data_IF_285233852016
#
_entry.id   IF_285233852016
#
_cell.length_a   1.000
_cell.length_b   1.000
_cell.length_c   1.000
_cell.angle_alpha   90.00
_cell.angle_beta   90.00
_cell.angle_gamma   90.00
#
_symmetry.space_group_name_H-M   'P 1'
#
loop_
_entity.id
_entity.type
_entity.pdbx_description
1 polymer ?
#
# COMPACT_ATOMS: atom_id res chain seq x y z
N UNK A 1 -96.32 2.69 -202.84
CA UNK A 1 -97.27 3.65 -202.59
C UNK A 1 -96.81 4.82 -201.38
N UNK A 2 -96.70 5.58 -201.52
CA UNK A 2 -96.23 6.93 -201.22
C UNK A 2 -95.61 7.07 -199.50
N UNK A 3 -94.63 6.67 -199.04
CA UNK A 3 -93.69 6.66 -197.80
C UNK A 3 -92.63 5.87 -197.62
N UNK A 4 -91.35 6.95 -197.76
CA UNK A 4 -89.82 6.27 -197.19
C UNK A 4 -88.84 7.42 -197.15
N UNK A 5 -89.00 8.53 -197.07
CA UNK A 5 -88.25 9.48 -196.22
C UNK A 5 -88.07 10.33 -195.05
N UNK A 6 -89.75 10.34 -194.67
CA UNK A 6 -89.22 11.34 -193.03
C UNK A 6 -88.79 10.44 -192.24
N UNK A 7 -89.07 9.01 -192.12
CA UNK A 7 -88.65 7.86 -190.94
C UNK A 7 -87.23 7.93 -190.73
N UNK A 8 -86.41 7.81 -191.83
CA UNK A 8 -85.14 7.98 -191.75
C UNK A 8 -84.56 9.25 -191.03
N UNK A 9 -84.96 10.35 -191.01
CA UNK A 9 -84.50 11.74 -190.80
C UNK A 9 -84.50 11.43 -188.97
N UNK A 10 -85.99 10.90 -188.02
CA UNK A 10 -86.14 11.16 -187.07
C UNK A 10 -85.34 9.88 -186.30
N UNK A 11 -84.73 8.73 -187.15
CA UNK A 11 -84.30 8.20 -186.39
C UNK A 11 -82.60 8.61 -186.43
N UNK A 12 -82.02 9.34 -186.85
CA UNK A 12 -80.58 9.64 -187.12
C UNK A 12 -80.75 11.06 -185.59
N UNK A 13 -81.51 11.44 -185.59
CA UNK A 13 -82.00 12.94 -184.59
C UNK A 13 -82.01 12.16 -182.84
N UNK A 14 -82.24 10.93 -183.13
CA UNK A 14 -82.83 10.43 -181.38
C UNK A 14 -81.62 9.64 -181.18
N UNK A 15 -81.12 9.09 -182.54
CA UNK A 15 -79.46 8.77 -182.49
C UNK A 15 -78.23 9.65 -182.21
N UNK A 16 -78.29 10.67 -182.32
CA UNK A 16 -77.60 11.65 -181.87
C UNK A 16 -77.78 12.19 -180.71
N UNK A 17 -78.94 12.27 -179.80
CA UNK A 17 -79.04 13.00 -179.15
C UNK A 17 -78.82 11.60 -177.63
N UNK A 18 -78.73 10.30 -177.75
CA UNK A 18 -78.62 9.37 -177.00
C UNK A 18 -76.98 9.09 -177.18
N UNK A 19 -76.30 9.74 -178.27
CA UNK A 19 -74.73 9.81 -177.91
C UNK A 19 -74.49 11.26 -177.12
N UNK A 20 -75.08 12.12 -176.91
CA UNK A 20 -74.87 13.06 -176.45
C UNK A 20 -75.16 12.66 -175.05
N UNK A 21 -76.25 12.14 -174.66
CA UNK A 21 -76.10 11.75 -173.00
C UNK A 21 -75.20 10.63 -172.34
N UNK A 22 -74.72 9.61 -173.52
CA UNK A 22 -73.80 9.05 -173.21
C UNK A 22 -72.68 10.05 -172.99
N UNK A 23 -72.11 10.73 -173.37
CA UNK A 23 -71.12 11.63 -173.42
C UNK A 23 -71.10 12.43 -172.09
N UNK A 24 -72.40 12.50 -171.60
CA UNK A 24 -72.66 14.01 -170.38
C UNK A 24 -72.44 12.53 -169.29
N UNK A 25 -73.07 11.23 -169.27
CA UNK A 25 -73.50 10.44 -168.59
C UNK A 25 -71.58 9.72 -168.22
N UNK A 26 -70.93 9.73 -169.11
CA UNK A 26 -69.73 9.32 -169.21
C UNK A 26 -68.48 10.29 -168.27
N UNK A 27 -68.63 12.28 -168.61
CA UNK A 27 -68.53 12.93 -168.14
C UNK A 27 -68.36 13.09 -166.60
N UNK A 28 -69.82 12.72 -166.15
CA UNK A 28 -69.96 12.64 -165.00
C UNK A 28 -70.04 11.71 -164.05
N UNK A 29 -69.44 10.56 -164.37
CA UNK A 29 -68.85 9.61 -164.02
C UNK A 29 -67.51 9.51 -163.95
N UNK A 30 -66.79 10.13 -164.55
CA UNK A 30 -64.91 10.61 -164.82
C UNK A 30 -64.90 11.81 -163.45
N UNK A 31 -66.02 12.71 -163.35
CA UNK A 31 -66.06 13.55 -162.07
C UNK A 31 -66.24 12.82 -160.78
N UNK A 32 -67.27 12.21 -160.67
CA UNK A 32 -67.20 11.11 -159.54
C UNK A 32 -66.31 10.57 -159.12
N UNK A 33 -65.69 9.63 -160.28
CA UNK A 33 -64.51 9.16 -159.58
C UNK A 33 -63.68 9.84 -159.30
N UNK A 34 -63.26 11.36 -160.16
CA UNK A 34 -61.94 12.48 -159.12
C UNK A 34 -62.34 12.67 -157.77
N UNK A 35 -63.54 12.93 -157.74
CA UNK A 35 -64.10 13.54 -156.63
C UNK A 35 -63.95 12.22 -155.51
N UNK A 36 -64.28 11.06 -155.88
CA UNK A 36 -64.06 9.97 -154.74
C UNK A 36 -62.71 9.75 -154.41
N UNK A 37 -61.96 9.77 -155.47
CA UNK A 37 -60.12 9.91 -155.53
C UNK A 37 -59.15 10.71 -154.39
N UNK A 38 -60.10 11.95 -154.68
CA UNK A 38 -59.91 13.26 -153.80
C UNK A 38 -59.85 12.53 -152.23
N UNK A 39 -61.42 12.75 -151.77
CA UNK A 39 -62.05 12.19 -150.76
C UNK A 39 -61.28 11.14 -150.03
N UNK A 40 -60.88 10.21 -150.72
CA UNK A 40 -60.20 8.96 -150.15
C UNK A 40 -58.83 9.57 -149.50
N UNK A 41 -58.14 10.27 -150.69
CA UNK A 41 -56.78 11.07 -150.38
C UNK A 41 -56.87 11.83 -149.11
N UNK A 42 -58.10 12.75 -148.72
CA UNK A 42 -57.87 13.62 -147.95
C UNK A 42 -58.26 12.79 -146.69
N UNK A 43 -59.16 11.87 -146.62
CA UNK A 43 -59.12 11.22 -145.59
C UNK A 43 -57.76 10.44 -145.03
N UNK A 44 -57.10 9.38 -145.82
CA UNK A 44 -56.06 8.96 -145.53
C UNK A 44 -55.18 10.17 -144.71
N UNK A 45 -55.11 11.17 -145.96
CA UNK A 45 -54.31 12.52 -144.99
C UNK A 45 -54.67 12.48 -143.59
N UNK A 46 -56.03 12.57 -143.50
CA UNK A 46 -56.65 12.94 -141.95
C UNK A 46 -56.18 12.15 -141.22
N UNK A 47 -56.04 10.77 -141.33
CA UNK A 47 -55.41 9.57 -140.46
C UNK A 47 -54.29 9.10 -140.36
N UNK A 48 -53.57 9.40 -141.45
CA UNK A 48 -51.80 9.87 -141.15
C UNK A 48 -51.30 10.78 -140.73
N UNK A 49 -52.05 12.20 -140.48
CA UNK A 49 -52.10 12.97 -139.56
C UNK A 49 -52.50 12.57 -137.92
N UNK A 50 -52.96 11.93 -137.84
CA UNK A 50 -54.10 11.41 -136.48
C UNK A 50 -52.97 10.06 -136.28
N UNK A 51 -52.53 9.82 -136.63
CA UNK A 51 -50.87 8.88 -136.24
C UNK A 51 -50.43 9.28 -135.89
N UNK A 52 -49.63 10.60 -136.59
CA UNK A 52 -48.52 11.46 -136.03
C UNK A 52 -48.95 12.07 -134.78
N UNK A 53 -49.96 12.60 -134.85
CA UNK A 53 -50.20 13.71 -133.71
C UNK A 53 -50.34 12.62 -132.31
N UNK A 54 -50.76 11.13 -132.42
CA UNK A 54 -51.04 10.30 -131.25
C UNK A 54 -49.66 9.44 -131.00
N UNK A 55 -48.71 9.77 -132.22
CA UNK A 55 -46.88 9.33 -131.49
C UNK A 55 -46.28 10.50 -130.78
N UNK A 56 -46.95 11.50 -131.41
CA UNK A 56 -46.27 12.86 -130.70
C UNK A 56 -46.84 12.97 -129.33
N UNK A 57 -48.72 13.07 -129.08
CA UNK A 57 -48.81 12.75 -127.30
C UNK A 57 -48.32 11.63 -126.71
N UNK A 58 -47.59 9.97 -127.75
CA UNK A 58 -47.13 9.20 -126.93
C UNK A 58 -46.03 9.75 -126.33
N UNK A 59 -45.05 10.28 -126.86
CA UNK A 59 -43.51 10.55 -126.87
C UNK A 59 -43.66 11.60 -125.52
N UNK A 60 -44.56 12.77 -125.84
CA UNK A 60 -44.63 13.93 -124.67
C UNK A 60 -45.20 13.38 -123.27
N UNK A 61 -46.04 12.16 -123.25
CA UNK A 61 -46.54 11.38 -122.07
C UNK A 61 -45.27 10.44 -121.70
N UNK A 62 -44.11 10.09 -122.43
CA UNK A 62 -43.55 9.58 -121.85
C UNK A 62 -41.95 10.24 -121.44
N UNK A 63 -41.86 11.48 -121.68
CA UNK A 63 -40.85 12.52 -121.66
C UNK A 63 -40.85 12.71 -120.10
N UNK A 64 -42.51 13.17 -119.90
CA UNK A 64 -43.27 13.40 -118.53
C UNK A 64 -43.23 12.31 -117.93
N UNK A 65 -43.42 10.84 -117.99
CA UNK A 65 -43.44 10.02 -117.46
C UNK A 65 -41.63 9.67 -116.71
N UNK A 66 -40.73 10.06 -117.54
CA UNK A 66 -39.21 9.87 -116.99
C UNK A 66 -39.13 11.26 -116.49
N UNK A 67 -39.40 12.35 -116.17
CA UNK A 67 -39.28 13.64 -115.94
C UNK A 67 -40.09 13.65 -114.34
N UNK A 68 -41.07 13.35 -114.11
CA UNK A 68 -41.65 12.57 -112.98
C UNK A 68 -40.94 11.45 -112.11
N UNK A 69 -40.53 10.67 -112.90
CA UNK A 69 -39.85 9.83 -112.09
C UNK A 69 -38.51 10.58 -111.76
N UNK A 70 -37.71 11.15 -112.18
CA UNK A 70 -36.40 11.52 -111.95
C UNK A 70 -36.58 12.61 -110.30
N UNK A 71 -37.90 13.62 -110.77
CA UNK A 71 -38.42 14.06 -109.61
C UNK A 71 -38.48 13.84 -108.50
N UNK A 72 -39.18 12.11 -108.47
CA UNK A 72 -39.06 11.45 -107.33
C UNK A 72 -38.35 10.22 -106.95
N UNK A 73 -37.32 10.71 -107.52
CA UNK A 73 -35.83 10.21 -107.23
C UNK A 73 -35.00 11.11 -106.09
N UNK A 74 -35.08 12.64 -107.09
CA UNK A 74 -34.71 13.48 -106.27
C UNK A 74 -34.82 13.97 -104.70
N UNK A 75 -36.48 13.97 -104.89
CA UNK A 75 -37.03 13.65 -103.95
C UNK A 75 -36.76 12.80 -102.62
N UNK A 76 -37.44 11.56 -103.09
CA UNK A 76 -36.50 10.40 -102.35
C UNK A 76 -35.11 10.30 -101.87
N UNK A 77 -34.25 10.93 -102.42
CA UNK A 77 -32.81 11.14 -101.91
C UNK A 77 -32.88 11.96 -100.97
N UNK A 78 -33.56 13.37 -101.46
CA UNK A 78 -33.37 14.49 -100.01
C UNK A 78 -34.46 13.78 -98.84
N UNK A 79 -35.17 13.41 -99.11
CA UNK A 79 -35.66 12.77 -98.17
C UNK A 79 -35.54 11.73 -96.90
N UNK A 80 -34.52 10.84 -97.70
CA UNK A 80 -33.42 10.24 -96.99
C UNK A 80 -32.22 10.57 -96.26
N UNK A 81 -31.80 11.90 -96.90
CA UNK A 81 -30.72 13.10 -96.20
C UNK A 81 -31.00 13.54 -95.27
N UNK A 82 -32.59 14.61 -95.23
CA UNK A 82 -33.23 14.99 -93.95
C UNK A 82 -33.59 14.05 -92.89
N UNK A 83 -33.64 12.49 -93.16
CA UNK A 83 -34.02 11.60 -91.95
C UNK A 83 -32.62 11.01 -91.48
N UNK A 84 -31.70 11.55 -91.90
CA UNK A 84 -29.85 11.01 -92.08
C UNK A 84 -29.38 11.87 -90.73
N UNK A 85 -30.16 13.32 -91.19
CA UNK A 85 -29.73 14.46 -90.51
C UNK A 85 -30.25 14.39 -88.87
N UNK A 86 -31.24 14.15 -89.39
CA UNK A 86 -32.57 14.32 -88.14
C UNK A 86 -32.26 13.21 -86.66
N UNK A 87 -31.87 12.07 -87.66
CA UNK A 87 -30.76 10.83 -86.41
C UNK A 87 -30.01 11.34 -85.76
N UNK A 88 -28.95 11.70 -86.71
CA UNK A 88 -27.42 12.52 -86.49
C UNK A 88 -27.77 13.80 -85.19
N UNK A 89 -28.61 14.83 -85.34
CA UNK A 89 -29.20 15.65 -84.42
C UNK A 89 -29.63 15.27 -83.71
N UNK A 90 -30.44 13.80 -83.43
CA UNK A 90 -31.21 12.64 -81.98
C UNK A 90 -29.90 12.19 -81.40
N UNK A 91 -29.15 11.93 -81.72
CA UNK A 91 -28.14 11.30 -81.42
C UNK A 91 -27.16 12.17 -80.89
N UNK A 92 -26.73 13.63 -81.35
CA UNK A 92 -25.59 14.75 -80.60
C UNK A 92 -26.56 15.12 -79.23
N UNK A 93 -27.59 15.26 -79.72
CA UNK A 93 -28.80 16.01 -78.12
C UNK A 93 -29.06 14.72 -77.69
N UNK A 94 -28.82 13.53 -77.42
CA UNK A 94 -28.74 12.00 -76.74
C UNK A 94 -26.79 12.43 -75.67
N UNK A 95 -26.12 12.73 -77.02
CA UNK A 95 -24.58 12.53 -76.40
C UNK A 95 -24.77 14.06 -75.30
N UNK A 96 -25.21 14.98 -75.71
CA UNK A 96 -24.75 16.12 -75.22
C UNK A 96 -25.67 15.98 -73.64
N UNK A 97 -26.68 15.13 -73.75
CA UNK A 97 -27.52 15.05 -72.39
C UNK A 97 -26.53 13.88 -71.26
N UNK A 98 -26.29 13.06 -71.92
CA UNK A 98 -25.24 12.33 -71.30
C UNK A 98 -23.99 12.58 -70.72
N UNK A 99 -23.33 13.45 -71.47
CA UNK A 99 -22.12 14.07 -71.13
C UNK A 99 -22.34 15.18 -69.88
N UNK A 100 -23.58 15.73 -69.96
CA UNK A 100 -23.83 16.45 -68.89
C UNK A 100 -24.54 16.18 -67.34
N UNK A 101 -24.79 15.01 -67.69
CA UNK A 101 -25.29 13.88 -66.76
C UNK A 101 -23.92 13.24 -66.27
N UNK A 102 -22.93 12.97 -66.68
CA UNK A 102 -21.75 12.03 -66.51
C UNK A 102 -20.95 13.30 -66.03
N UNK A 103 -20.46 14.73 -66.58
CA UNK A 103 -20.46 15.95 -65.48
C UNK A 103 -20.45 15.81 -64.18
N UNK A 104 -22.09 15.43 -64.30
CA UNK A 104 -22.59 16.30 -63.08
C UNK A 104 -22.53 15.31 -61.63
N UNK A 105 -22.57 13.57 -62.61
CA UNK A 105 -22.28 12.46 -61.29
C UNK A 105 -20.68 12.97 -61.07
N UNK A 106 -19.79 13.05 -61.92
CA UNK A 106 -18.06 13.25 -61.60
C UNK A 106 -18.00 14.26 -60.32
N UNK A 107 -18.92 15.53 -60.42
CA UNK A 107 -18.80 16.64 -59.82
C UNK A 107 -19.14 16.02 -58.24
N UNK A 108 -20.67 15.69 -58.38
CA UNK A 108 -21.15 14.92 -57.26
C UNK A 108 -19.88 14.00 -56.12
N UNK A 109 -19.59 13.53 -56.99
CA UNK A 109 -18.58 12.33 -56.60
C UNK A 109 -17.68 13.05 -55.65
N UNK A 110 -16.88 14.09 -56.49
CA UNK A 110 -16.03 15.04 -56.01
C UNK A 110 -15.89 15.71 -54.69
N UNK A 111 -17.53 16.01 -54.67
CA UNK A 111 -17.87 17.03 -53.28
C UNK A 111 -17.96 15.51 -52.51
N UNK A 112 -18.96 14.56 -52.68
CA UNK A 112 -18.74 13.31 -51.78
C UNK A 112 -17.29 13.20 -51.07
N UNK A 113 -16.48 12.80 -51.71
CA UNK A 113 -14.74 12.71 -51.20
C UNK A 113 -14.41 13.45 -50.50
N UNK A 114 -14.46 14.67 -50.89
CA UNK A 114 -14.16 15.49 -50.04
C UNK A 114 -14.68 15.99 -48.58
N UNK A 115 -16.30 15.45 -48.74
CA UNK A 115 -16.66 15.65 -47.09
C UNK A 115 -15.81 14.54 -46.35
N UNK A 116 -15.74 13.17 -47.22
CA UNK A 116 -15.04 11.89 -46.82
C UNK A 116 -14.14 12.02 -45.88
N UNK A 117 -13.44 12.99 -46.64
CA UNK A 117 -11.88 13.32 -46.15
C UNK A 117 -11.61 14.48 -44.62
N UNK A 118 -12.67 15.11 -45.18
CA UNK A 118 -13.01 16.11 -43.65
C UNK A 118 -13.39 15.30 -42.50
N UNK A 119 -14.39 14.41 -42.79
CA UNK A 119 -14.71 13.78 -41.62
C UNK A 119 -13.47 12.18 -41.14
N UNK A 120 -12.61 12.29 -42.05
CA UNK A 120 -11.39 11.27 -41.60
C UNK A 120 -10.69 12.26 -40.66
N UNK A 121 -10.45 13.34 -41.08
CA UNK A 121 -9.70 14.42 -40.51
C UNK A 121 -10.11 14.74 -39.17
N UNK A 122 -11.54 14.90 -39.01
CA UNK A 122 -12.20 15.20 -38.02
C UNK A 122 -12.11 14.10 -36.77
N UNK A 123 -11.99 12.81 -37.21
CA UNK A 123 -12.25 11.50 -36.46
C UNK A 123 -10.83 11.54 -36.10
N UNK A 124 -9.27 11.54 -36.71
CA UNK A 124 -8.09 11.71 -36.28
C UNK A 124 -7.53 12.39 -35.64
N UNK A 125 -8.38 13.86 -35.11
CA UNK A 125 -8.57 14.95 -34.34
C UNK A 125 -9.08 14.18 -33.22
N UNK A 126 -10.01 14.01 -33.47
CA UNK A 126 -11.13 13.69 -31.94
C UNK A 126 -9.96 12.30 -31.56
N UNK A 127 -9.70 11.68 -31.96
CA UNK A 127 -8.76 10.06 -31.76
C UNK A 127 -7.46 11.04 -30.56
N UNK A 128 -6.59 12.05 -31.57
CA UNK A 128 -5.49 12.26 -31.08
C UNK A 128 -6.10 13.28 -29.59
N UNK A 129 -7.32 13.75 -29.80
CA UNK A 129 -7.43 14.54 -28.62
C UNK A 129 -7.90 13.56 -27.10
N UNK A 130 -8.70 12.49 -27.36
CA UNK A 130 -8.64 11.55 -26.26
C UNK A 130 -7.36 11.17 -26.21
N UNK A 131 -7.02 10.31 -26.74
CA UNK A 131 -5.23 9.76 -26.47
C UNK A 131 -4.87 10.96 -26.05
N UNK A 132 -4.64 12.49 -26.06
CA UNK A 132 -3.95 13.09 -25.59
C UNK A 132 -4.40 13.47 -23.77
N UNK A 133 -5.65 13.50 -23.49
CA UNK A 133 -6.29 13.74 -22.55
C UNK A 133 -6.29 12.24 -21.46
N UNK A 134 -6.45 10.69 -22.01
CA UNK A 134 -5.79 9.36 -21.63
C UNK A 134 -4.90 9.46 -21.09
N UNK A 135 -3.43 10.14 -21.84
CA UNK A 135 -2.26 10.01 -21.58
C UNK A 135 -1.79 11.21 -20.41
N UNK A 136 -2.67 12.07 -20.38
CA UNK A 136 -2.45 13.12 -18.81
C UNK A 136 -3.31 12.72 -18.09
N UNK A 137 -4.33 11.91 -17.97
CA UNK A 137 -5.08 11.56 -16.85
C UNK A 137 -4.22 10.35 -16.36
N UNK A 138 -3.29 9.67 -16.90
CA UNK A 138 -2.69 8.11 -16.76
C UNK A 138 -1.25 9.18 -16.06
N UNK A 139 -0.40 10.31 -16.37
CA UNK A 139 0.41 10.87 -15.63
C UNK A 139 -0.23 11.38 -14.40
N UNK A 140 -1.21 11.96 -14.21
CA UNK A 140 -1.77 12.50 -13.14
C UNK A 140 -2.17 11.35 -12.29
N UNK A 141 -2.80 9.96 -12.33
CA UNK A 141 -2.70 9.16 -11.46
C UNK A 141 -1.36 8.23 -10.98
N UNK A 142 -0.14 8.65 -11.88
CA UNK A 142 0.76 7.81 -11.28
C UNK A 142 1.63 8.72 -10.54
N UNK A 143 1.90 10.33 -11.07
CA UNK A 143 2.13 11.48 -10.00
C UNK A 143 1.27 11.45 -8.64
N UNK A 144 0.09 10.90 -8.52
CA UNK A 144 -0.83 10.95 -7.20
C UNK A 144 -0.47 9.58 -6.54
N UNK A 145 0.22 8.58 -7.10
CA UNK A 145 0.79 7.19 -6.45
C UNK A 145 1.94 7.57 -6.29
N UNK A 146 3.03 7.85 -6.91
CA UNK A 146 4.36 8.63 -6.22
C UNK A 146 4.43 9.30 -5.20
N UNK A 147 3.42 10.42 -5.05
CA UNK A 147 2.97 11.36 -3.83
C UNK A 147 2.51 10.42 -2.94
N UNK A 148 2.41 9.76 -3.03
CA UNK A 148 1.26 8.74 -1.70
C UNK A 148 1.98 7.57 -1.32
N UNK A 149 3.10 7.34 -2.22
CA UNK A 149 4.36 6.26 -2.26
C UNK A 149 5.18 7.21 -1.19
N UNK A 150 5.59 8.24 -1.59
CA UNK A 150 6.58 8.63 -1.09
C UNK A 150 6.05 9.22 0.65
N UNK A 151 4.65 9.36 0.43
CA UNK A 151 4.15 9.57 1.97
C UNK A 151 4.27 9.14 2.96
N UNK A 152 3.89 7.77 2.61
CA UNK A 152 3.83 6.73 3.16
C UNK A 152 5.19 6.17 3.38
N UNK A 153 6.42 6.24 2.60
CA UNK A 153 8.02 6.16 3.31
C UNK A 153 8.34 7.19 3.94
N UNK A 154 8.29 8.21 4.12
CA UNK A 154 8.40 9.53 5.14
C UNK A 154 7.76 9.19 6.18
N UNK A 155 6.64 8.70 6.14
CA UNK A 155 5.67 8.49 7.83
C UNK A 155 6.36 7.07 8.32
N UNK A 156 6.95 6.01 7.48
CA UNK A 156 7.62 5.52 8.27
C UNK A 156 8.99 5.54 8.66
N UNK A 157 9.87 6.35 7.94
CA UNK A 157 10.91 6.86 7.95
C UNK A 157 10.59 7.83 9.47
N UNK A 158 9.72 8.14 9.55
CA UNK A 158 9.61 9.14 10.70
C UNK A 158 9.30 8.12 12.37
N UNK A 159 7.89 7.11 12.02
CA UNK A 159 7.86 6.07 12.93
C UNK A 159 8.90 5.38 13.20
N UNK A 160 10.14 5.20 12.28
CA UNK A 160 10.75 4.17 12.81
C UNK A 160 11.98 5.20 13.64
N UNK A 161 12.51 6.15 13.07
CA UNK A 161 13.21 7.47 14.06
C UNK A 161 13.34 7.50 15.49
N UNK A 162 11.33 8.16 15.33
CA UNK A 162 10.76 7.81 16.73
C UNK A 162 11.09 7.13 17.71
N UNK A 163 11.08 5.79 17.41
CA UNK A 163 10.82 4.22 17.78
C UNK A 163 12.44 4.37 18.57
N UNK A 164 13.71 4.68 17.53
CA UNK A 164 14.89 4.41 17.65
C UNK A 164 15.08 5.26 18.81
N UNK A 165 14.60 6.77 18.76
CA UNK A 165 14.73 7.61 19.83
C UNK A 165 13.92 6.98 21.38
N UNK A 166 12.85 6.98 21.09
CA UNK A 166 12.20 6.05 22.65
C UNK A 166 12.88 5.51 22.91
N UNK A 167 13.12 4.31 22.32
CA UNK A 167 14.28 3.37 22.96
C UNK A 167 15.51 3.38 23.47
N UNK A 168 16.25 5.05 22.73
CA UNK A 168 17.41 5.30 23.27
C UNK A 168 17.58 5.81 24.90
N UNK A 169 16.10 6.86 24.72
CA UNK A 169 15.91 7.47 25.71
C UNK A 169 15.51 6.48 26.91
N UNK A 170 14.66 5.06 26.72
CA UNK A 170 14.48 4.08 27.20
C UNK A 170 15.39 3.50 27.80
N UNK A 171 16.69 3.29 27.22
CA UNK A 171 17.74 2.96 27.85
C UNK A 171 18.55 3.61 28.77
N UNK A 172 18.54 4.88 28.48
CA UNK A 172 19.51 6.36 29.25
C UNK A 172 18.31 5.92 30.70
N UNK A 173 17.37 6.14 30.51
CA UNK A 173 16.11 6.36 31.65
C UNK A 173 16.52 4.91 32.61
N UNK A 174 16.87 3.44 32.16
CA UNK A 174 17.08 2.06 33.20
C UNK A 174 18.49 2.65 33.02
N UNK A 175 19.49 2.88 32.56
CA UNK A 175 21.25 2.93 32.83
C UNK A 175 20.74 4.13 34.72
N UNK A 176 19.90 5.15 34.37
CA UNK A 176 20.23 5.93 35.35
C UNK A 176 19.39 5.46 36.66
N UNK A 177 18.20 4.74 36.75
CA UNK A 177 17.83 4.37 37.20
C UNK A 177 18.30 2.92 38.06
N UNK A 178 19.30 2.34 37.26
CA UNK A 178 20.28 1.19 37.45
C UNK A 178 21.49 2.05 38.75
N UNK A 179 22.33 2.87 38.19
CA UNK A 179 23.09 3.70 39.06
C UNK A 179 22.34 4.25 40.08
N UNK A 180 21.18 5.30 39.83
CA UNK A 180 20.78 5.28 41.40
C UNK A 180 20.53 4.55 42.46
N UNK A 181 19.99 2.96 41.90
CA UNK A 181 19.82 1.96 42.95
C UNK A 181 21.09 1.58 43.27
N UNK A 182 22.42 1.51 42.98
CA UNK A 182 23.78 1.26 43.54
C UNK A 182 24.08 2.16 43.68
N UNK A 183 24.11 3.04 43.76
CA UNK A 183 24.12 4.16 45.00
C UNK A 183 23.56 4.17 46.14
N UNK A 184 22.45 4.02 46.31
CA UNK A 184 21.56 3.44 47.73
C UNK A 184 21.66 1.90 47.81
N UNK A 185 21.95 1.20 47.40
CA UNK A 185 22.61 0.16 47.87
C UNK A 185 24.06 0.40 48.94
N UNK A 186 25.05 1.68 47.71
CA UNK A 186 26.14 1.86 48.78
C UNK A 186 25.54 2.20 50.00
N UNK A 187 25.02 3.09 50.09
CA UNK A 187 25.22 3.86 50.99
C UNK A 187 23.80 3.26 52.02
N UNK A 188 23.56 2.36 51.93
CA UNK A 188 22.68 1.51 52.62
C UNK A 188 23.76 0.25 53.44
N UNK A 189 24.59 0.06 52.56
CA UNK A 189 26.15 -0.66 52.81
C UNK A 189 26.88 0.36 54.21
N UNK A 190 27.02 1.16 53.66
CA UNK A 190 27.76 1.92 54.80
C UNK A 190 27.69 2.27 55.96
N UNK A 191 25.76 2.77 55.93
CA UNK A 191 25.25 2.90 57.03
C UNK A 191 24.88 1.77 57.92
N UNK A 192 25.25 0.48 57.15
CA UNK A 192 24.92 -0.73 57.92
C UNK A 192 26.69 -0.70 58.78
N UNK A 193 27.41 -0.70 58.24
CA UNK A 193 28.65 -1.19 58.68
C UNK A 193 28.55 0.26 59.76
N UNK A 194 28.16 1.14 59.79
CA UNK A 194 28.31 2.70 60.84
C UNK A 194 27.65 2.00 62.35
N UNK A 195 26.69 1.32 61.76
CA UNK A 195 25.76 0.92 62.87
C UNK A 195 26.47 -0.36 63.76
N UNK A 196 27.09 -0.94 63.12
CA UNK A 196 27.45 -2.15 63.61
C UNK A 196 29.11 -1.60 64.04
N UNK A 197 29.68 -0.35 63.61
CA UNK A 197 30.53 -0.01 64.20
C UNK A 197 29.84 0.35 65.71
N UNK A 198 28.77 1.14 65.83
CA UNK A 198 28.81 1.62 67.14
C UNK A 198 27.97 0.59 68.08
N UNK A 199 27.31 -0.69 67.51
CA UNK A 199 27.05 -1.55 68.45
C UNK A 199 28.01 -2.34 69.21
N UNK A 200 29.19 -2.63 68.09
CA UNK A 200 30.21 -3.26 68.61
C UNK A 200 31.24 -1.78 69.83
N UNK A 201 30.53 -0.42 69.63
CA UNK A 201 31.69 0.44 70.70
C UNK A 201 30.52 0.29 71.95
N UNK A 202 29.36 0.08 71.79
CA UNK A 202 28.26 0.30 72.67
C UNK A 202 28.56 -1.30 73.66
N UNK A 203 28.89 -2.30 72.78
CA UNK A 203 29.08 -3.67 73.76
C UNK A 203 30.40 -3.28 74.42
N UNK A 204 31.47 -2.51 73.98
CA UNK A 204 32.57 -2.54 74.32
C UNK A 204 32.67 -1.91 75.64
N UNK A 205 31.58 -0.59 75.66
CA UNK A 205 31.62 0.43 76.83
C UNK A 205 31.15 -0.58 77.95
N UNK A 206 29.78 -1.52 77.56
CA UNK A 206 28.74 -2.14 78.30
C UNK A 206 29.94 -2.76 79.04
N UNK A 207 30.82 -3.88 78.62
CA UNK A 207 31.40 -4.67 79.02
C UNK A 207 32.91 -4.38 79.49
N UNK A 208 33.27 -3.00 79.60
CA UNK A 208 34.08 -2.17 80.42
C UNK A 208 33.75 -1.97 81.72
N UNK A 209 32.01 -1.38 81.66
CA UNK A 209 31.13 -1.02 83.00
C UNK A 209 31.24 -2.31 83.54
N UNK A 210 31.08 -3.55 83.21
CA UNK A 210 30.85 -4.76 83.94
C UNK A 210 32.27 -5.15 84.44
N UNK A 211 33.29 -5.04 83.80
CA UNK A 211 34.70 -5.21 84.46
C UNK A 211 34.93 -4.45 85.53
N UNK A 212 34.74 -3.00 85.70
CA UNK A 212 34.56 -2.05 86.71
C UNK A 212 33.77 -2.51 88.05
N UNK A 213 32.51 -3.26 87.27
CA UNK A 213 31.52 -3.28 88.80
C UNK A 213 32.18 -4.85 89.31
N UNK A 214 32.41 -5.64 88.80
CA UNK A 214 33.36 -6.72 88.96
C UNK A 214 34.86 -6.47 89.98
N UNK A 215 35.29 -5.69 89.51
CA UNK A 215 36.64 -5.28 90.40
C UNK A 215 36.40 -4.59 91.50
N UNK A 216 35.23 -3.93 91.66
CA UNK A 216 34.66 -2.66 92.69
C UNK A 216 33.63 -3.89 93.55
N UNK A 217 33.17 -4.84 93.30
CA UNK A 217 32.88 -6.16 94.21
C UNK A 217 33.84 -6.75 94.55
N UNK A 218 34.57 -7.06 93.75
CA UNK A 218 36.21 -7.76 94.03
C UNK A 218 36.92 -7.12 95.42
N UNK A 219 36.95 -5.74 95.50
CA UNK A 219 37.98 -5.13 96.24
C UNK A 219 36.53 -4.87 97.80
N UNK A 220 35.50 -5.09 97.44
CA UNK A 220 34.66 -4.14 98.39
C UNK A 220 34.74 -5.24 99.32
N UNK A 221 34.71 -7.41 98.38
CA UNK A 221 34.93 -7.79 99.44
C UNK A 221 35.66 -8.33 100.38
N UNK A 222 36.72 -8.09 99.44
CA UNK A 222 38.28 -7.65 100.16
C UNK A 222 38.76 -6.99 101.41
N UNK A 223 37.88 -5.95 101.56
CA UNK A 223 38.04 -4.78 102.77
C UNK A 223 37.32 -5.08 103.62
N UNK A 224 36.00 -6.28 103.17
CA UNK A 224 34.57 -6.55 104.33
C UNK A 224 35.93 -7.93 105.30
N UNK A 225 36.54 -8.74 104.26
CA UNK A 225 37.30 -9.85 105.10
C UNK A 225 38.46 -9.46 105.35
N UNK A 226 38.93 -8.09 105.04
CA UNK A 226 40.16 -7.59 105.77
C UNK A 226 39.68 -7.05 107.55
N UNK A 227 38.71 -6.42 107.01
CA UNK A 227 37.79 -5.93 108.32
C UNK A 227 37.54 -6.99 108.97
N UNK A 228 36.77 -7.73 108.86
CA UNK A 228 36.23 -8.95 109.68
C UNK A 228 37.74 -9.81 110.43
N UNK A 229 39.00 -10.16 109.54
CA UNK A 229 39.94 -10.85 109.87
C UNK A 229 40.31 -9.66 111.44
N UNK A 230 41.06 -8.28 111.33
CA UNK A 230 41.23 -7.52 112.25
C UNK A 230 40.04 -6.92 113.21
N UNK A 231 38.94 -7.63 113.71
CA UNK A 231 38.08 -7.76 114.29
C UNK A 231 38.32 -8.43 115.01
N UNK A 232 37.99 -10.17 114.59
CA UNK A 232 38.73 -11.25 115.01
C UNK A 232 40.01 -11.29 115.65
N UNK A 233 40.55 -10.43 115.38
CA UNK A 233 42.52 -10.29 116.12
C UNK A 233 42.36 -9.19 117.16
N UNK A 234 41.29 -8.41 117.13
CA UNK A 234 40.67 -7.44 118.41
C UNK A 234 39.73 -8.07 119.03
N UNK A 235 39.28 -8.94 118.93
CA UNK A 235 38.41 -9.98 120.16
C UNK A 235 39.27 -11.03 120.88
N UNK A 236 40.05 -11.89 119.89
CA UNK A 236 41.42 -12.55 120.75
C UNK A 236 42.44 -11.64 121.68
N UNK A 237 42.72 -10.41 121.08
CA UNK A 237 43.14 -9.42 121.94
C UNK A 237 42.48 -9.58 123.63
N UNK A 238 41.47 -9.01 123.11
CA UNK A 238 40.89 -8.36 124.20
C UNK A 238 40.40 -9.72 125.33
N UNK A 239 39.85 -10.98 124.53
CA UNK A 239 39.90 -11.96 125.67
C UNK A 239 41.10 -12.91 126.24
N UNK A 240 42.12 -11.97 125.46
CA UNK A 240 43.67 -12.93 125.66
C UNK A 240 44.36 -11.83 127.31
N UNK A 241 43.30 -10.50 127.26
CA UNK A 241 43.78 -9.69 128.44
C UNK A 241 42.59 -9.77 129.12
N UNK A 242 40.95 -10.16 129.45
CA UNK A 242 40.31 -10.90 130.45
C UNK A 242 40.59 -12.21 130.98
N UNK A 243 41.06 -12.54 129.87
CA UNK A 243 42.00 -13.81 130.80
C UNK A 243 43.15 -13.98 131.66
N UNK A 244 43.95 -12.83 131.57
CA UNK A 244 44.88 -12.49 132.56
C UNK A 244 44.29 -11.66 133.27
N UNK A 245 43.43 -10.84 133.21
CA UNK A 245 42.61 -10.28 134.79
C UNK A 245 42.27 -11.60 135.30
N UNK A 246 41.27 -12.51 134.64
CA UNK A 246 40.58 -13.38 135.48
C UNK A 246 41.43 -14.05 135.91
N UNK A 247 42.93 -14.51 135.44
CA UNK A 247 43.59 -15.59 136.23
C UNK A 247 44.12 -15.04 137.23
N UNK A 248 45.09 -13.43 137.62
CA UNK A 248 45.30 -12.52 138.33
C UNK A 248 44.27 -12.07 139.29
N UNK A 249 42.81 -12.09 139.10
CA UNK A 249 41.88 -12.14 139.85
C UNK A 249 41.56 -13.30 141.28
N UNK A 250 41.25 -14.45 139.90
CA UNK A 250 40.86 -15.43 140.95
C UNK A 250 42.23 -16.12 141.05
N UNK A 251 43.42 -16.19 140.74
CA UNK A 251 44.61 -16.29 141.76
C UNK A 251 44.82 -15.49 143.39
N UNK A 252 44.58 -14.40 143.02
CA UNK A 252 44.60 -13.85 144.76
C UNK A 252 43.34 -14.47 145.71
N UNK A 253 42.18 -14.15 144.67
CA UNK A 253 41.16 -14.55 145.60
C UNK A 253 41.18 -16.09 146.37
N UNK A 254 42.20 -16.76 145.54
CA UNK A 254 42.78 -18.33 145.72
C UNK A 254 43.27 -18.54 147.05
N UNK A 255 44.21 -17.42 146.81
CA UNK A 255 45.31 -17.20 148.08
C UNK A 255 44.95 -16.42 148.65
N UNK A 256 44.07 -15.58 148.88
CA UNK A 256 43.33 -15.09 150.19
C UNK A 256 42.57 -15.92 151.11
N UNK A 257 42.03 -16.86 150.21
CA UNK A 257 41.04 -17.89 150.92
C UNK A 257 41.82 -19.15 151.65
N UNK A 258 43.32 -19.83 150.92
CA UNK A 258 44.09 -20.17 151.81
C UNK A 258 44.74 -19.81 152.90
N UNK A 259 45.24 -18.62 152.93
CA UNK A 259 45.87 -17.82 154.02
C UNK A 259 44.55 -17.66 155.22
N UNK A 260 43.47 -17.32 154.48
CA UNK A 260 42.31 -17.30 155.71
C UNK A 260 41.64 -18.80 156.37
N UNK A 261 42.43 -19.73 156.10
CA UNK A 261 42.32 -20.98 156.22
C UNK A 261 40.84 -21.58 155.59
N UNK A 262 39.95 -21.33 154.97
CA UNK A 262 38.92 -21.62 154.23
C UNK A 262 38.82 -22.55 152.84
N UNK A 263 37.56 -23.47 153.35
CA UNK A 263 37.65 -24.48 151.58
C UNK A 263 38.12 -24.13 150.13
N UNK A 264 39.38 -24.40 149.73
CA UNK A 264 39.22 -23.49 148.44
C UNK A 264 38.60 -24.33 147.34
N UNK A 265 38.66 -25.56 147.89
CA UNK A 265 38.20 -26.45 146.39
C UNK A 265 37.25 -25.96 145.53
N UNK A 266 35.87 -25.42 146.27
CA UNK A 266 34.95 -25.10 144.76
C UNK A 266 35.80 -23.96 143.88
N UNK A 267 36.47 -22.84 144.57
CA UNK A 267 37.17 -21.62 143.72
C UNK A 267 38.58 -22.42 142.84
N UNK A 268 39.20 -23.59 143.09
CA UNK A 268 40.27 -24.09 142.38
C UNK A 268 39.10 -25.07 141.17
N UNK A 269 38.03 -25.63 141.40
CA UNK A 269 36.65 -25.97 140.78
C UNK A 269 37.19 -25.36 139.29
N UNK A 270 36.27 -24.06 139.78
CA UNK A 270 35.41 -23.10 139.05
C UNK A 270 36.94 -22.23 138.14
N UNK A 271 38.09 -22.31 138.64
CA UNK A 271 39.14 -21.40 138.27
C UNK A 271 39.54 -22.66 137.19
N UNK A 272 39.59 -23.69 137.33
CA UNK A 272 39.73 -24.86 136.29
C UNK A 272 38.52 -25.44 135.15
N UNK A 273 37.92 -24.65 135.09
CA UNK A 273 36.51 -25.17 134.37
C UNK A 273 35.92 -23.83 133.38
N UNK A 274 36.37 -22.41 133.70
CA UNK A 274 36.39 -21.26 133.37
C UNK A 274 37.88 -21.37 132.72
N UNK A 275 39.30 -21.72 132.76
CA UNK A 275 40.03 -22.18 132.41
C UNK A 275 40.30 -22.94 130.88
N UNK A 276 39.40 -23.95 131.22
CA UNK A 276 39.08 -24.88 130.11
C UNK A 276 38.14 -24.33 128.57
N UNK A 277 37.14 -23.21 129.05
CA UNK A 277 36.11 -22.73 129.12
C UNK A 277 37.03 -21.83 127.70
N UNK A 278 38.02 -20.68 128.02
CA UNK A 278 38.84 -20.05 127.75
C UNK A 278 40.01 -20.45 126.51
N UNK A 279 40.39 -22.11 127.02
CA UNK A 279 41.19 -22.90 126.07
C UNK A 279 39.86 -23.57 124.80
N UNK A 280 39.00 -24.05 125.10
CA UNK A 280 37.79 -24.32 124.01
C UNK A 280 37.44 -22.99 122.84
N UNK A 281 37.72 -21.96 123.19
CA UNK A 281 37.11 -20.70 122.81
C UNK A 281 38.65 -20.73 121.72
N UNK A 282 39.53 -20.41 122.78
CA UNK A 282 41.00 -20.09 121.49
C UNK A 282 40.92 -21.45 120.78
N UNK A 283 40.63 -22.62 121.06
CA UNK A 283 40.57 -23.45 119.45
C UNK A 283 39.25 -23.06 118.29
N UNK A 284 38.53 -22.60 119.12
CA UNK A 284 37.36 -21.78 117.96
C UNK A 284 38.34 -21.01 117.09
N UNK A 285 39.47 -19.94 117.83
CA UNK A 285 40.02 -18.81 116.83
C UNK A 285 40.95 -19.82 115.44
N UNK A 286 41.55 -20.80 116.27
CA UNK A 286 42.68 -21.43 115.48
C UNK A 286 41.64 -22.41 114.26
N UNK A 287 40.25 -22.66 114.16
CA UNK A 287 39.82 -23.20 113.38
C UNK A 287 39.30 -22.29 112.10
N UNK A 288 39.25 -21.46 112.92
CA UNK A 288 38.82 -20.20 112.00
C UNK A 288 39.84 -19.74 111.06
N UNK A 289 40.83 -19.84 111.77
CA UNK A 289 42.13 -19.02 111.12
C UNK A 289 42.36 -20.44 110.00
N UNK A 290 42.40 -21.42 110.23
CA UNK A 290 42.71 -22.87 109.68
C UNK A 290 41.62 -22.62 108.44
N UNK A 291 40.53 -22.55 108.74
CA UNK A 291 39.38 -22.80 107.37
C UNK A 291 39.54 -21.50 106.22
N UNK A 292 39.71 -20.12 106.81
CA UNK A 292 40.03 -18.73 105.99
C UNK A 292 41.47 -19.03 105.28
N UNK A 293 42.62 -19.68 105.81
CA UNK A 293 43.70 -20.04 105.14
C UNK A 293 43.01 -21.42 103.86
N UNK A 294 43.01 -22.64 104.04
CA UNK A 294 42.42 -23.26 102.98
C UNK A 294 41.26 -22.91 102.44
N UNK A 295 40.41 -21.67 102.28
CA UNK A 295 39.44 -21.02 101.72
C UNK A 295 40.27 -19.95 100.42
N UNK A 296 41.33 -19.67 101.00
CA UNK A 296 42.08 -19.00 100.13
C UNK A 296 42.49 -20.02 98.94
N UNK A 297 43.61 -21.11 99.76
CA UNK A 297 44.15 -21.71 98.84
C UNK A 297 43.50 -22.68 97.62
N UNK A 298 42.00 -23.27 98.11
CA UNK A 298 40.81 -23.57 97.51
C UNK A 298 40.45 -22.35 95.86
N UNK A 299 40.15 -21.42 96.48
CA UNK A 299 39.32 -20.24 95.30
C UNK A 299 40.64 -20.23 94.57
N UNK A 300 42.44 -19.77 94.98
CA UNK A 300 42.81 -19.91 93.98
C UNK A 300 43.05 -20.74 93.23
N UNK A 301 43.21 -22.18 93.70
CA UNK A 301 42.99 -23.31 92.62
C UNK A 301 42.13 -24.03 91.82
N UNK A 302 40.71 -23.30 92.25
CA UNK A 302 39.43 -23.07 91.27
C UNK A 302 39.43 -21.90 90.38
N UNK A 303 40.15 -21.17 90.87
CA UNK A 303 40.48 -19.73 89.37
C UNK A 303 41.35 -20.27 88.62
N UNK A 304 42.90 -21.34 89.14
CA UNK A 304 43.59 -21.81 87.97
C UNK A 304 42.79 -22.54 87.03
N UNK A 305 42.36 -23.52 87.43
CA UNK A 305 41.33 -24.81 86.87
C UNK A 305 40.06 -23.72 85.81
N UNK A 306 39.99 -22.91 86.19
CA UNK A 306 38.43 -21.99 85.49
C UNK A 306 39.58 -20.85 84.19
N UNK A 307 40.36 -20.38 84.24
CA UNK A 307 41.56 -19.85 83.61
C UNK A 307 41.93 -20.88 82.82
N UNK A 308 42.57 -22.00 83.01
CA UNK A 308 43.14 -22.91 82.07
C UNK A 308 42.37 -23.61 81.21
N UNK A 309 40.79 -23.81 81.47
CA UNK A 309 39.37 -24.01 81.18
C UNK A 309 39.30 -22.85 80.07
N UNK A 310 39.32 -22.17 80.47
CA UNK A 310 38.43 -20.98 79.60
C UNK A 310 40.22 -20.35 78.25
N UNK A 311 41.18 -20.82 78.71
CA UNK A 311 41.85 -20.17 77.78
C UNK A 311 42.03 -21.87 76.45
N UNK A 312 41.98 -22.90 76.86
CA UNK A 312 41.20 -24.11 75.88
C UNK A 312 40.35 -23.82 75.18
N UNK A 313 39.22 -23.41 75.38
CA UNK A 313 38.14 -22.86 74.86
C UNK A 313 38.12 -21.48 73.95
N UNK A 314 39.23 -20.71 73.90
CA UNK A 314 39.59 -19.99 72.96
C UNK A 314 40.60 -20.11 71.95
N UNK A 315 41.16 -21.36 72.06
CA UNK A 315 42.31 -21.79 71.32
C UNK A 315 43.79 -21.63 71.62
N UNK A 316 44.18 -20.77 72.54
CA UNK A 316 45.73 -20.59 72.67
C UNK A 316 46.48 -21.73 73.54
N UNK A 317 47.14 -22.33 72.81
CA UNK A 317 48.25 -23.14 72.49
C UNK A 317 49.45 -22.52 73.10
N UNK A 318 49.88 -22.70 74.09
CA UNK A 318 51.33 -22.21 74.16
C UNK A 318 53.16 -23.27 73.70
N UNK A 319 52.85 -23.04 72.31
CA UNK A 319 54.03 -23.23 71.57
C UNK A 319 55.32 -23.46 72.74
N UNK A 320 55.67 -23.77 73.65
CA UNK A 320 56.83 -23.97 74.38
C UNK A 320 57.90 -24.21 73.55
N UNK A 321 58.61 -23.16 73.23
CA UNK A 321 60.04 -23.81 72.31
C UNK A 321 60.89 -24.49 72.82
N UNK A 322 60.79 -26.01 72.07
CA UNK A 322 62.05 -26.96 73.06
C UNK A 322 63.50 -26.45 72.30
N UNK A 323 63.92 -26.63 73.33
CA UNK A 323 65.45 -26.15 73.83
C UNK A 323 65.85 -27.48 72.34
#
# INVERSE_FOLDING_TARGET
>A
RIQSAEEKQKNQQEGEEYRHLAEQYAFEQMEIERFRKLTQKDVKNMYDKALDDKYKVKQMEQEMDEEEDDELRIYAEAKKKIGRIRREKEIQAHQEKQEARDHMIGYLGSLQKRAEANYDTQIFRAQAQREAKELREEQEKLDKKQKMQESINRHRQEIMKRREAEKEMEQREDLEMRQKKAEADRLFLLYQQEKDKQRNQDAHVVSEIHLKQAQERKEREHGLKSSELEEVQLDKHMNEIERQQYQDYAGRVISYMEENGRNTYPMKKVYAEEMKRFEQWNQGYRKIESQNNNDEKKSLNQNKKSLDQTKKNLGFQWDIPNK
#
